data_IF_568234582848
#
_entry.id   IF_568234582848
#
_cell.length_a   1.000
_cell.length_b   1.000
_cell.length_c   1.000
_cell.angle_alpha   90.00
_cell.angle_beta   90.00
_cell.angle_gamma   90.00
#
_symmetry.space_group_name_H-M   'P 1'
#
loop_
_entity.id
_entity.type
_entity.pdbx_description
1 polymer ?
#
# COMPACT_ATOMS: atom_id res chain seq x y z
N UNK A 1 56.24 29.51 -13.09
CA UNK A 1 56.78 30.98 -12.94
C UNK A 1 55.60 31.44 -12.81
N UNK A 2 54.63 31.62 -11.81
CA UNK A 2 55.07 32.62 -11.05
C UNK A 2 54.23 33.88 -11.84
N UNK A 3 53.19 34.62 -11.32
CA UNK A 3 52.92 35.88 -10.60
C UNK A 3 51.43 36.20 -10.60
N UNK A 4 51.15 36.24 -9.32
CA UNK A 4 51.46 37.36 -8.59
C UNK A 4 50.50 38.15 -8.25
N UNK A 5 49.69 38.01 -6.86
CA UNK A 5 48.50 39.18 -6.35
C UNK A 5 48.90 40.68 -6.55
N UNK A 6 48.22 41.61 -6.12
CA UNK A 6 47.71 42.81 -5.80
C UNK A 6 46.60 43.32 -5.56
N UNK A 7 46.12 44.26 -4.81
CA UNK A 7 45.32 43.81 -3.75
C UNK A 7 44.57 45.12 -3.20
N UNK A 8 44.11 45.93 -1.94
CA UNK A 8 43.35 46.60 -1.15
C UNK A 8 42.05 47.71 -1.05
N UNK A 9 40.97 47.30 -0.18
CA UNK A 9 40.82 48.43 0.40
C UNK A 9 39.54 48.92 0.36
N UNK A 10 38.46 48.62 0.82
CA UNK A 10 37.49 49.55 2.20
C UNK A 10 36.77 49.19 3.03
N UNK A 11 37.24 49.34 4.60
CA UNK A 11 37.25 50.18 5.09
C UNK A 11 35.74 49.60 5.78
N UNK A 12 35.71 49.90 7.19
CA UNK A 12 34.43 50.02 8.29
C UNK A 12 32.95 49.75 8.06
N UNK A 13 32.68 48.98 9.06
CA UNK A 13 32.12 50.04 10.32
C UNK A 13 31.07 48.65 10.59
N UNK A 14 30.36 48.54 11.94
CA UNK A 14 29.46 48.16 12.79
C UNK A 14 29.02 46.69 12.87
N UNK A 15 29.62 45.98 14.08
CA UNK A 15 28.87 44.73 14.66
C UNK A 15 27.68 45.77 15.13
N UNK A 16 26.52 44.91 15.04
CA UNK A 16 25.18 45.10 15.44
C UNK A 16 24.28 44.67 14.72
N UNK A 17 23.95 43.18 14.31
CA UNK A 17 22.51 43.23 13.89
C UNK A 17 22.19 41.65 14.95
N UNK A 18 21.73 42.01 15.93
CA UNK A 18 21.43 40.82 16.44
C UNK A 18 19.99 39.78 15.69
N UNK A 19 20.40 39.21 15.61
CA UNK A 19 19.64 37.80 14.49
C UNK A 19 18.19 37.67 15.86
N UNK A 20 17.27 38.30 15.41
CA UNK A 20 15.84 38.12 15.66
C UNK A 20 15.58 36.41 15.54
N UNK A 21 15.90 35.56 16.32
CA UNK A 21 15.24 34.38 16.12
C UNK A 21 14.17 35.30 17.00
N UNK A 22 13.10 34.79 16.28
CA UNK A 22 11.38 34.59 17.00
C UNK A 22 11.37 33.22 17.08
N UNK A 23 12.01 32.61 18.31
CA UNK A 23 11.07 31.63 19.02
C UNK A 23 9.94 32.30 19.20
N UNK A 24 8.95 31.71 18.47
CA UNK A 24 7.39 32.30 18.48
C UNK A 24 6.61 30.86 18.74
N UNK A 25 6.06 30.67 20.33
CA UNK A 25 5.07 31.09 21.33
C UNK A 25 5.24 30.63 22.36
N UNK A 26 5.99 30.38 23.29
CA UNK A 26 5.37 30.17 24.80
C UNK A 26 4.11 30.56 24.80
N UNK A 27 2.59 29.76 25.37
CA UNK A 27 1.65 30.02 25.46
C UNK A 27 1.79 30.14 27.19
N UNK A 28 2.10 31.09 27.43
CA UNK A 28 1.64 31.50 28.85
C UNK A 28 0.02 32.11 29.15
N UNK A 29 -0.55 31.04 29.54
CA UNK A 29 -1.83 31.58 30.14
C UNK A 29 -3.16 31.61 29.95
N UNK A 30 -3.66 30.57 29.95
CA UNK A 30 -5.58 30.84 30.94
C UNK A 30 -6.68 30.83 29.12
N UNK A 31 -7.17 29.46 29.24
CA UNK A 31 -8.37 28.79 29.38
C UNK A 31 -8.13 27.76 29.94
N UNK A 32 -9.24 27.31 30.81
CA UNK A 32 -8.62 25.46 31.25
C UNK A 32 -9.83 24.83 30.17
N UNK A 33 -9.39 24.83 28.75
CA UNK A 33 -10.09 23.95 27.93
C UNK A 33 -9.71 22.68 28.32
N UNK A 34 -10.79 21.47 28.90
CA UNK A 34 -10.08 20.35 29.13
C UNK A 34 -10.05 20.03 27.55
N UNK A 35 -8.74 19.95 27.43
CA UNK A 35 -8.08 19.22 26.74
C UNK A 35 -8.63 17.74 25.97
N UNK A 36 -8.99 17.73 24.92
CA UNK A 36 -9.92 16.80 24.35
C UNK A 36 -8.95 15.41 24.58
N UNK A 37 -9.65 13.89 24.56
CA UNK A 37 -8.67 12.93 25.07
C UNK A 37 -7.91 12.84 23.68
N UNK A 38 -8.53 12.91 22.50
CA UNK A 38 -8.03 13.00 21.31
C UNK A 38 -6.41 13.89 21.32
N UNK A 39 -6.69 15.64 21.06
CA UNK A 39 -6.06 16.27 21.36
C UNK A 39 -4.59 15.70 21.74
N UNK A 40 -4.66 14.87 23.28
CA UNK A 40 -3.79 14.84 24.30
C UNK A 40 -2.81 13.33 23.46
N UNK A 41 -3.79 12.60 23.09
CA UNK A 41 -3.37 11.38 21.98
C UNK A 41 -2.57 11.71 20.83
N UNK A 42 -3.35 12.86 20.05
CA UNK A 42 -2.03 13.34 18.82
C UNK A 42 -1.25 14.11 19.74
N UNK A 43 -0.89 14.60 20.10
CA UNK A 43 0.41 15.14 21.54
C UNK A 43 1.12 14.19 21.85
N UNK A 44 0.53 12.90 22.22
CA UNK A 44 1.08 12.20 22.61
C UNK A 44 1.88 11.20 21.61
N UNK A 45 1.64 10.73 20.46
CA UNK A 45 1.80 9.82 19.24
C UNK A 45 3.07 11.56 18.18
N UNK A 46 3.32 12.90 18.46
CA UNK A 46 3.64 14.08 17.94
C UNK A 46 5.05 13.95 18.89
N UNK A 47 5.29 13.74 20.36
CA UNK A 47 6.11 13.80 21.38
C UNK A 47 6.90 12.46 21.45
N UNK A 48 6.41 11.30 20.89
CA UNK A 48 7.27 10.18 20.75
C UNK A 48 7.15 9.10 19.71
N UNK A 49 6.52 9.65 18.02
CA UNK A 49 6.57 8.87 17.28
C UNK A 49 7.26 9.45 16.15
N UNK A 50 8.17 8.98 15.63
CA UNK A 50 8.63 9.09 14.05
C UNK A 50 7.68 10.04 13.34
N UNK A 51 7.94 11.68 12.75
CA UNK A 51 6.73 12.11 11.82
C UNK A 51 7.18 11.96 10.45
N UNK A 52 7.13 10.60 10.40
CA UNK A 52 6.87 10.09 8.60
C UNK A 52 5.72 9.72 8.03
N UNK A 53 4.52 10.15 8.76
CA UNK A 53 3.10 10.73 8.05
C UNK A 53 2.52 11.69 8.59
N UNK A 54 1.62 12.41 7.76
CA UNK A 54 0.91 13.49 8.21
C UNK A 54 -0.51 13.11 8.28
N UNK A 55 -0.84 12.43 9.51
CA UNK A 55 -1.96 12.17 9.86
C UNK A 55 -3.14 13.48 10.20
N UNK A 56 -4.68 12.92 9.10
CA UNK A 56 -5.62 13.98 9.58
C UNK A 56 -5.61 13.99 10.81
N UNK A 57 -6.45 15.14 11.33
CA UNK A 57 -6.80 14.80 12.89
C UNK A 57 -7.91 14.35 13.69
N UNK A 58 -7.93 12.91 13.33
CA UNK A 58 -8.96 12.11 13.62
C UNK A 58 -8.74 10.36 14.39
N UNK A 59 -8.73 10.88 15.69
CA UNK A 59 -8.35 9.61 16.35
C UNK A 59 -9.31 8.29 16.66
N UNK A 60 -8.53 7.18 16.11
CA UNK A 60 -9.65 6.05 16.22
C UNK A 60 -9.71 5.16 17.31
N UNK A 61 -10.61 5.39 17.99
CA UNK A 61 -10.89 4.67 19.27
C UNK A 61 -11.73 3.07 19.37
N UNK A 62 -13.16 3.61 18.70
CA UNK A 62 -13.20 2.01 18.56
C UNK A 62 -13.91 2.05 16.88
N UNK A 63 -14.28 0.64 16.39
CA UNK A 63 -14.60 0.39 15.00
C UNK A 63 -15.49 -0.55 15.10
N UNK A 64 -16.53 -0.64 14.20
CA UNK A 64 -16.81 -1.57 13.53
C UNK A 64 -17.90 -1.67 12.06
N UNK A 65 -17.81 -2.03 11.44
CA UNK A 65 -17.92 -2.58 10.11
C UNK A 65 -17.78 -0.79 9.38
N UNK A 66 -18.42 -0.21 8.64
CA UNK A 66 -17.82 0.96 8.54
C UNK A 66 -17.84 2.15 9.24
N UNK A 67 -18.12 2.00 10.52
CA UNK A 67 -18.15 3.32 11.03
C UNK A 67 -16.80 3.15 12.39
N UNK A 68 -16.62 4.42 12.60
CA UNK A 68 -15.54 4.45 13.79
C UNK A 68 -16.15 5.24 14.93
N UNK A 69 -15.31 5.31 15.61
CA UNK A 69 -16.30 6.70 17.07
C UNK A 69 -14.36 7.25 17.40
N UNK A 70 -14.15 8.13 17.35
CA UNK A 70 -13.58 9.02 18.42
C UNK A 70 -13.24 8.67 19.88
N UNK A 71 -12.55 9.07 21.02
CA UNK A 71 -12.77 8.61 22.34
C UNK A 71 -13.83 9.80 22.92
N UNK A 72 -13.56 11.10 22.26
CA UNK A 72 -15.27 11.90 22.45
C UNK A 72 -16.44 11.18 22.05
N UNK A 73 -16.45 10.32 21.69
CA UNK A 73 -17.77 9.58 20.43
C UNK A 73 -18.11 9.78 19.64
N UNK A 74 -18.14 10.54 19.22
CA UNK A 74 -17.77 11.35 17.35
C UNK A 74 -17.91 10.54 16.25
N UNK A 75 -18.85 9.65 15.84
CA UNK A 75 -19.00 8.77 14.33
C UNK A 75 -18.53 9.59 13.51
N UNK A 76 -17.74 8.33 12.25
CA UNK A 76 -18.05 8.54 11.48
C UNK A 76 -17.40 7.64 10.12
N UNK A 77 -18.10 7.87 9.26
CA UNK A 77 -17.73 6.77 8.07
C UNK A 77 -16.75 6.66 7.24
N UNK A 78 -15.77 5.89 7.30
CA UNK A 78 -14.69 5.27 6.88
C UNK A 78 -14.56 5.15 5.61
N UNK A 79 -14.46 5.90 4.71
CA UNK A 79 -14.11 6.13 3.59
C UNK A 79 -12.40 5.40 2.50
N UNK A 80 -11.81 5.65 4.00
CA UNK A 80 -10.88 5.27 3.58
C UNK A 80 -10.57 3.71 3.80
N UNK A 81 -10.76 3.22 5.14
CA UNK A 81 -10.65 1.68 4.82
C UNK A 81 -9.54 1.04 4.72
N UNK A 82 -8.63 1.56 5.67
CA UNK A 82 -7.15 1.72 5.58
C UNK A 82 -6.61 1.35 4.15
N UNK A 83 -6.65 2.14 3.20
CA UNK A 83 -5.73 1.57 1.85
C UNK A 83 -6.29 0.40 1.36
N UNK A 84 -7.64 -0.35 1.43
CA UNK A 84 -7.91 -1.79 1.05
C UNK A 84 -7.64 -2.80 1.94
N UNK A 85 -7.35 -2.51 3.31
CA UNK A 85 -6.88 -3.77 4.21
C UNK A 85 -8.17 -4.03 5.30
N UNK A 86 -9.22 -3.09 5.29
CA UNK A 86 -10.40 -3.24 6.05
C UNK A 86 -11.46 -3.61 4.88
N UNK A 87 -11.54 -4.45 3.64
CA UNK A 87 -12.46 -5.18 2.99
C UNK A 87 -13.89 -5.20 3.66
N UNK A 88 -13.43 -6.09 4.25
CA UNK A 88 -14.77 -6.78 5.05
C UNK A 88 -15.13 -5.92 6.22
N UNK A 89 -14.69 -4.57 6.47
CA UNK A 89 -15.32 -3.51 7.54
C UNK A 89 -14.59 -4.20 9.00
N UNK A 90 -14.13 -2.80 9.85
CA UNK A 90 -13.72 -3.54 11.43
C UNK A 90 -14.55 -4.14 12.24
N UNK A 91 -13.59 -5.11 12.59
CA UNK A 91 -13.88 -6.00 14.21
C UNK A 91 -14.96 -6.67 13.44
N UNK A 92 -14.45 -7.46 12.14
CA UNK A 92 -15.87 -8.65 11.57
C UNK A 92 -16.10 -9.51 12.93
N UNK A 93 -17.05 -9.64 13.18
CA UNK A 93 -17.02 -10.90 14.09
C UNK A 93 -16.56 -12.35 13.48
N UNK A 94 -16.72 -12.53 12.56
CA UNK A 94 -15.83 -14.15 12.12
C UNK A 94 -14.76 -14.20 11.83
N UNK A 95 -13.92 -12.97 11.80
CA UNK A 95 -12.41 -13.28 11.41
C UNK A 95 -12.16 -12.80 13.11
N UNK A 96 -12.31 -11.82 13.81
CA UNK A 96 -11.63 -11.79 15.31
C UNK A 96 -12.32 -12.97 15.84
N UNK A 97 -13.48 -13.79 15.78
CA UNK A 97 -13.81 -15.17 16.50
C UNK A 97 -12.76 -16.01 16.12
N UNK A 98 -12.17 -15.93 14.72
CA UNK A 98 -10.92 -17.03 14.12
C UNK A 98 -9.73 -16.33 14.57
N UNK A 99 -9.59 -15.44 15.00
CA UNK A 99 -8.35 -15.17 15.51
C UNK A 99 -8.37 -15.30 17.16
N UNK A 100 -8.91 -15.43 18.26
CA UNK A 100 -9.29 -15.36 19.49
C UNK A 100 -8.96 -16.52 19.48
N UNK A 101 -9.85 -17.99 18.76
CA UNK A 101 -9.53 -19.40 18.98
C UNK A 101 -8.64 -19.64 18.71
N UNK A 102 -7.79 -19.24 18.14
CA UNK A 102 -6.36 -20.07 16.93
C UNK A 102 -5.27 -19.05 18.27
N UNK A 103 -5.32 -17.81 19.28
CA UNK A 103 -4.48 -17.49 19.89
C UNK A 103 -4.34 -17.69 20.81
N UNK A 104 -5.66 -18.21 21.56
CA UNK A 104 -5.76 -19.04 22.89
C UNK A 104 -5.14 -20.69 22.40
N UNK A 105 -4.88 -21.22 21.14
CA UNK A 105 -4.53 -22.63 20.86
C UNK A 105 -2.92 -22.48 20.41
N UNK A 106 -2.71 -21.64 19.69
CA UNK A 106 -1.07 -21.57 19.07
C UNK A 106 -0.84 -20.66 18.00
N UNK A 107 -0.04 -19.69 18.73
CA UNK A 107 0.07 -18.44 17.68
C UNK A 107 1.48 -18.57 16.52
N UNK A 108 2.64 -19.16 16.77
CA UNK A 108 3.87 -18.97 16.17
C UNK A 108 4.30 -20.37 16.12
N UNK A 109 4.95 -21.20 15.53
CA UNK A 109 5.47 -22.55 15.67
C UNK A 109 7.14 -22.18 14.92
N UNK A 110 7.51 -20.97 14.57
CA UNK A 110 8.22 -20.92 13.40
C UNK A 110 7.92 -21.82 11.88
N UNK A 111 9.03 -21.74 10.82
CA UNK A 111 8.93 -22.27 9.84
C UNK A 111 10.02 -23.90 9.87
N UNK A 112 10.55 -23.99 10.83
CA UNK A 112 11.75 -25.35 11.20
C UNK A 112 10.56 -26.48 11.67
N UNK A 113 9.68 -25.99 12.70
CA UNK A 113 8.34 -26.75 12.65
C UNK A 113 7.25 -26.88 11.49
N UNK A 114 6.68 -28.13 11.24
CA UNK A 114 5.52 -27.73 11.38
C UNK A 114 4.20 -27.35 11.88
N UNK A 115 3.12 -26.97 11.15
CA UNK A 115 1.92 -26.33 11.83
C UNK A 115 0.60 -26.91 11.70
N UNK A 116 -0.50 -27.09 12.36
CA UNK A 116 -1.78 -27.51 11.30
C UNK A 116 -2.81 -26.51 10.60
N UNK A 117 -1.75 -25.78 10.61
CA UNK A 117 -3.22 -24.75 10.36
C UNK A 117 -2.57 -23.91 8.87
N UNK A 118 -1.00 -23.68 8.52
CA UNK A 118 -0.24 -23.03 7.60
C UNK A 118 -0.47 -24.18 6.34
N UNK A 119 -0.73 -25.85 6.15
CA UNK A 119 -1.18 -26.27 5.27
C UNK A 119 -2.47 -26.25 4.16
N UNK A 120 -3.49 -26.26 5.24
CA UNK A 120 -4.92 -25.71 4.98
C UNK A 120 -4.67 -24.35 4.24
N UNK A 121 -4.23 -23.77 4.69
CA UNK A 121 -4.65 -21.88 4.32
C UNK A 121 -3.69 -22.04 2.98
N UNK A 122 -2.64 -22.77 3.09
CA UNK A 122 -1.85 -22.70 1.66
C UNK A 122 -2.67 -23.70 0.44
N UNK A 123 -3.36 -24.66 1.13
CA UNK A 123 -4.45 -25.19 -0.09
C UNK A 123 -5.41 -24.67 -0.42
N UNK A 124 -6.07 -23.83 0.86
CA UNK A 124 -7.11 -22.60 0.65
C UNK A 124 -6.53 -21.61 -0.52
N UNK A 125 -5.36 -20.59 -0.28
CA UNK A 125 -5.22 -19.97 -1.41
C UNK A 125 -4.97 -20.25 -3.10
N UNK A 126 -4.14 -21.27 -3.20
CA UNK A 126 -3.47 -22.34 -4.34
C UNK A 126 -5.00 -22.98 -4.87
N UNK A 127 -5.95 -23.42 -4.30
CA UNK A 127 -6.88 -23.96 -4.58
C UNK A 127 -7.65 -22.69 -5.38
N UNK A 128 -8.46 -21.30 -4.35
CA UNK A 128 -9.00 -20.07 -4.44
C UNK A 128 -8.56 -19.83 -5.82
N UNK A 129 -7.25 -19.29 -6.11
CA UNK A 129 -6.67 -18.70 -6.71
C UNK A 129 -6.12 -19.20 -8.19
N UNK A 130 -5.95 -20.65 -8.50
CA UNK A 130 -5.65 -21.43 -9.27
C UNK A 130 -4.01 -21.04 -9.52
N UNK A 131 -3.57 -21.52 -8.42
CA UNK A 131 -2.24 -21.66 -8.21
C UNK A 131 -1.61 -23.02 -7.76
N UNK A 132 -0.10 -22.92 -8.23
CA UNK A 132 0.80 -25.05 -7.74
C UNK A 132 0.82 -24.20 -6.11
N UNK A 133 1.31 -22.80 -5.77
CA UNK A 133 2.25 -23.06 -4.77
C UNK A 133 1.78 -21.85 -3.88
N UNK A 134 2.03 -21.19 -3.09
CA UNK A 134 2.70 -19.90 -2.68
C UNK A 134 3.56 -19.73 -1.09
N UNK A 135 4.28 -18.64 -1.11
CA UNK A 135 4.75 -18.35 0.01
C UNK A 135 4.39 -17.60 0.89
N UNK A 136 3.49 -17.12 2.06
CA UNK A 136 2.98 -16.75 2.67
C UNK A 136 4.44 -15.41 3.43
N UNK A 137 4.24 -14.08 3.39
CA UNK A 137 5.12 -13.13 4.12
C UNK A 137 4.19 -12.31 5.27
N UNK A 138 4.98 -11.23 5.84
CA UNK A 138 4.00 -10.49 6.62
C UNK A 138 3.42 -9.32 6.02
N UNK A 139 3.90 -8.61 5.38
CA UNK A 139 3.76 -7.63 4.92
C UNK A 139 3.60 -7.57 3.21
N UNK A 140 2.53 -6.35 2.47
CA UNK A 140 2.93 -6.27 1.25
C UNK A 140 4.16 -6.16 0.58
N UNK A 141 5.02 -5.29 1.21
CA UNK A 141 6.60 -4.89 0.84
C UNK A 141 7.85 -6.53 0.87
N UNK A 142 7.46 -7.53 2.01
CA UNK A 142 8.25 -8.47 1.88
C UNK A 142 7.62 -9.06 0.71
N UNK A 143 6.00 -9.29 0.64
CA UNK A 143 5.63 -9.86 -0.66
C UNK A 143 6.05 -9.68 -2.09
N UNK A 144 6.58 -8.15 -2.11
CA UNK A 144 6.86 -8.06 -3.57
C UNK A 144 8.58 -7.86 -3.11
N UNK A 145 9.13 -8.01 -2.47
CA UNK A 145 10.82 -8.24 -2.27
C UNK A 145 10.85 -10.11 -2.46
N UNK A 146 10.04 -11.00 -2.02
CA UNK A 146 9.78 -12.17 -2.51
C UNK A 146 9.68 -12.47 -4.12
N UNK A 147 8.50 -11.66 -4.21
CA UNK A 147 8.26 -12.08 -5.95
C UNK A 147 9.54 -11.91 -7.02
N UNK A 148 10.34 -10.51 -6.69
CA UNK A 148 11.34 -10.02 -7.02
C UNK A 148 12.80 -10.74 -6.98
N UNK A 149 12.70 -11.63 -6.19
CA UNK A 149 13.91 -12.73 -5.72
C UNK A 149 13.31 -13.91 -6.67
N UNK A 150 12.17 -14.59 -6.81
CA UNK A 150 11.51 -15.69 -7.51
C UNK A 150 12.10 -15.24 -8.91
N UNK A 151 11.44 -14.13 -9.57
CA UNK A 151 11.87 -13.66 -10.77
C UNK A 151 13.35 -13.98 -11.34
N UNK A 152 14.33 -13.00 -10.42
CA UNK A 152 15.60 -13.26 -10.64
C UNK A 152 15.98 -14.42 -10.50
N UNK A 153 15.73 -14.89 -9.60
CA UNK A 153 16.20 -16.86 -9.44
C UNK A 153 16.09 -17.73 -10.60
N UNK A 154 14.81 -17.64 -10.90
CA UNK A 154 13.69 -18.48 -12.35
C UNK A 154 14.39 -17.68 -13.77
N UNK A 155 14.90 -16.34 -13.27
CA UNK A 155 15.95 -15.58 -14.70
C UNK A 155 17.35 -16.36 -14.72
N UNK A 156 17.61 -16.48 -13.67
CA UNK A 156 19.04 -17.35 -13.96
C UNK A 156 18.59 -18.52 -13.90
N UNK A 157 17.84 -19.42 -13.61
CA UNK A 157 17.96 -20.65 -13.01
C UNK A 157 17.66 -21.74 -14.80
N UNK A 158 16.51 -20.74 -14.69
CA UNK A 158 15.31 -21.26 -16.20
C UNK A 158 15.47 -20.69 -17.23
N UNK A 159 15.72 -19.29 -17.51
CA UNK A 159 15.57 -18.03 -18.55
C UNK A 159 16.79 -18.59 -19.14
N UNK A 160 18.77 -18.68 -17.95
CA UNK A 160 19.30 -18.53 -18.67
C UNK A 160 20.18 -17.20 -18.43
N UNK A 161 19.37 -16.05 -18.14
CA UNK A 161 20.31 -14.67 -17.96
C UNK A 161 21.88 -14.77 -17.22
N UNK A 162 22.46 -14.16 -17.82
CA UNK A 162 23.87 -13.70 -17.02
C UNK A 162 24.16 -13.35 -16.07
N UNK A 163 24.96 -14.18 -15.13
CA UNK A 163 24.71 -13.80 -13.95
C UNK A 163 24.87 -12.02 -13.54
N UNK A 164 23.77 -12.11 -12.57
CA UNK A 164 23.81 -10.67 -11.87
C UNK A 164 23.70 -9.22 -13.08
N UNK A 165 22.99 -10.10 -14.10
CA UNK A 165 22.32 -9.28 -15.39
C UNK A 165 20.79 -9.20 -15.51
N UNK A 166 20.07 -9.81 -14.49
CA UNK A 166 18.46 -9.78 -14.45
C UNK A 166 17.81 -8.63 -14.52
N UNK A 167 17.09 -8.06 -14.78
CA UNK A 167 16.41 -6.73 -15.44
C UNK A 167 15.00 -7.56 -14.72
N UNK A 168 14.25 -6.19 -14.16
CA UNK A 168 12.90 -6.40 -13.63
C UNK A 168 12.37 -5.08 -13.90
N UNK A 169 11.42 -4.75 -15.19
CA UNK A 169 10.70 -3.70 -15.52
C UNK A 169 9.50 -3.57 -14.67
N UNK A 170 9.30 -2.24 -14.22
CA UNK A 170 8.19 -1.71 -13.52
C UNK A 170 7.54 -0.67 -14.13
N UNK A 171 6.20 0.25 -13.80
CA UNK A 171 5.80 1.35 -14.22
C UNK A 171 6.13 2.81 -13.20
N UNK A 172 6.32 3.38 -13.78
CA UNK A 172 6.08 4.36 -12.94
C UNK A 172 4.72 4.97 -12.55
N UNK A 173 4.77 5.74 -11.59
CA UNK A 173 3.68 5.82 -10.39
C UNK A 173 3.43 4.78 -10.19
N UNK A 174 4.11 4.18 -9.67
CA UNK A 174 4.23 2.50 -8.60
C UNK A 174 4.17 3.04 -7.40
N UNK A 175 3.47 2.01 -6.56
CA UNK A 175 3.61 2.11 -5.25
C UNK A 175 3.84 0.47 -4.52
N UNK A 176 5.27 -0.24 -4.73
CA UNK A 176 5.10 -1.55 -4.32
C UNK A 176 5.58 -1.98 -2.71
N UNK A 177 5.34 -0.61 -2.00
CA UNK A 177 6.25 -0.59 -0.54
C UNK A 177 7.24 0.34 -0.18
N UNK A 178 8.19 0.19 0.66
CA UNK A 178 9.07 1.29 1.28
C UNK A 178 10.72 0.63 1.78
N UNK A 179 10.83 -0.45 1.27
CA UNK A 179 12.20 -1.19 1.43
C UNK A 179 13.02 -1.34 -0.05
N UNK A 180 14.43 -1.02 0.33
CA UNK A 180 15.28 -0.13 -0.60
C UNK A 180 15.30 -0.67 -1.96
N UNK A 181 14.90 -2.08 -2.15
CA UNK A 181 14.92 -2.98 -3.98
C UNK A 181 13.48 -2.05 -4.30
N UNK A 182 12.29 -2.11 -3.60
CA UNK A 182 11.57 -1.89 -3.68
C UNK A 182 11.80 -0.51 -4.45
N UNK A 183 11.90 0.93 -3.70
CA UNK A 183 11.75 2.26 -3.78
C UNK A 183 12.87 2.32 -4.99
N UNK A 184 14.20 1.47 -5.29
CA UNK A 184 15.09 1.61 -6.65
C UNK A 184 13.95 1.28 -7.76
N UNK A 185 12.76 0.77 -7.91
CA UNK A 185 11.58 0.82 -9.15
C UNK A 185 10.71 1.98 -8.95
N UNK A 186 10.96 3.01 -8.14
CA UNK A 186 10.12 3.99 -7.81
C UNK A 186 10.71 4.98 -8.95
N UNK A 187 9.67 6.00 -9.85
CA UNK A 187 9.89 7.29 -10.31
C UNK A 187 9.53 8.59 -9.24
N UNK A 188 9.22 7.95 -8.02
CA UNK A 188 8.74 9.40 -6.92
C UNK A 188 10.26 9.57 -6.22
N UNK A 189 10.41 11.11 -6.48
CA UNK A 189 12.05 11.38 -6.10
C UNK A 189 11.74 11.46 -4.28
N UNK A 190 10.63 11.72 -3.62
CA UNK A 190 10.59 11.54 -2.01
C UNK A 190 10.45 10.31 -1.62
N UNK A 191 10.35 9.51 -2.81
CA UNK A 191 10.53 8.01 -2.34
C UNK A 191 12.08 7.58 -2.12
N UNK A 192 12.52 8.12 -2.95
CA UNK A 192 14.30 8.11 -3.07
C UNK A 192 15.69 8.45 -2.66
N UNK A 193 14.85 10.28 -2.63
CA UNK A 193 15.83 10.72 -2.09
C UNK A 193 16.76 10.98 -0.62
N UNK A 194 17.62 10.30 -0.68
CA UNK A 194 18.87 10.34 0.28
C UNK A 194 19.10 8.65 1.00
N UNK A 195 18.41 7.81 0.08
CA UNK A 195 18.50 6.18 0.37
C UNK A 195 19.97 5.44 -0.53
N UNK A 196 20.51 6.32 -1.12
CA UNK A 196 21.63 5.94 -2.16
C UNK A 196 22.78 5.08 -1.29
N UNK A 197 22.90 4.05 -2.19
CA UNK A 197 23.18 3.78 -3.39
C UNK A 197 21.80 2.84 -3.57
N UNK A 198 20.97 3.05 -4.20
CA UNK A 198 20.28 2.16 -4.79
C UNK A 198 20.27 0.90 -5.64
N UNK A 199 19.33 -0.25 -5.35
CA UNK A 199 19.72 -1.61 -5.90
C UNK A 199 19.06 -1.62 -7.41
N UNK A 200 20.63 -1.98 -8.66
CA UNK A 200 20.51 -2.05 -9.63
C UNK A 200 19.78 -2.78 -10.75
N UNK A 201 19.64 -2.80 -11.67
CA UNK A 201 19.07 -3.78 -12.52
C UNK A 201 17.53 -3.56 -12.66
N UNK A 202 17.14 -2.61 -12.87
CA UNK A 202 15.26 -1.95 -13.04
C UNK A 202 15.73 -1.33 -14.29
N UNK A 203 14.46 -1.31 -15.31
CA UNK A 203 14.08 -0.38 -16.09
C UNK A 203 12.31 -0.01 -15.35
N UNK A 204 12.30 1.47 -16.26
CA UNK A 204 10.76 1.76 -15.87
C UNK A 204 9.91 2.11 -17.06
N UNK A 205 8.77 2.27 -16.87
CA UNK A 205 7.60 2.25 -18.16
C UNK A 205 6.67 3.34 -17.70
N UNK A 206 5.57 3.86 -18.54
CA UNK A 206 4.92 4.46 -18.21
C UNK A 206 4.02 3.84 -18.35
N UNK A 207 2.98 3.79 -17.11
CA UNK A 207 1.73 2.53 -16.68
C UNK A 207 0.74 2.90 -17.64
N UNK A 208 0.02 1.78 -18.01
CA UNK A 208 -0.95 2.00 -19.05
C UNK A 208 -0.21 2.07 -20.77
N UNK A 209 0.81 1.86 -20.85
CA UNK A 209 1.57 2.34 -22.68
C UNK A 209 2.03 0.60 -22.65
N UNK A 210 1.18 0.33 -23.46
CA UNK A 210 1.37 -1.03 -24.07
C UNK A 210 2.99 -1.42 -24.95
N UNK A 211 2.61 -0.11 -26.09
CA UNK A 211 3.85 0.18 -27.04
C UNK A 211 4.98 0.72 -26.47
N UNK A 212 5.46 1.39 -25.51
CA UNK A 212 7.09 1.61 -24.43
C UNK A 212 6.80 0.27 -23.91
N UNK A 213 6.08 -0.55 -23.20
CA UNK A 213 6.59 -1.78 -22.70
C UNK A 213 7.02 -2.98 -23.75
N UNK A 214 6.44 -3.03 -25.04
CA UNK A 214 7.11 -3.82 -25.97
C UNK A 214 8.26 -3.82 -26.73
N UNK A 215 8.60 -2.42 -26.68
CA UNK A 215 9.76 -1.92 -27.01
C UNK A 215 11.05 -2.02 -25.94
N UNK A 216 10.87 -1.95 -24.31
CA UNK A 216 11.87 -2.10 -23.89
C UNK A 216 12.30 -3.88 -23.74
N UNK A 217 11.07 -4.53 -23.91
CA UNK A 217 10.99 -5.88 -24.21
C UNK A 217 11.48 -6.46 -25.54
N UNK A 218 11.42 -5.86 -26.66
CA UNK A 218 12.47 -5.64 -27.33
C UNK A 218 14.04 -5.47 -27.63
N UNK A 219 14.51 -4.60 -26.67
CA UNK A 219 15.76 -4.14 -26.44
C UNK A 219 16.61 -5.16 -25.66
N UNK A 220 15.59 -5.64 -24.91
CA UNK A 220 16.32 -5.82 -23.20
C UNK A 220 15.16 -6.98 -23.18
N UNK A 221 14.62 -7.77 -23.73
CA UNK A 221 14.02 -9.37 -23.34
C UNK A 221 14.83 -10.19 -22.79
N UNK A 222 15.39 -10.76 -23.72
CA UNK A 222 17.47 -11.64 -23.22
C UNK A 222 17.11 -11.72 -21.46
N UNK A 223 17.33 -10.43 -21.35
CA UNK A 223 17.77 -10.13 -19.82
C UNK A 223 16.10 -9.66 -18.88
N UNK A 224 15.21 -9.48 -19.26
CA UNK A 224 14.06 -9.41 -18.62
C UNK A 224 13.29 -10.51 -17.92
N UNK A 225 13.72 -10.29 -16.34
CA UNK A 225 13.16 -11.44 -15.84
C UNK A 225 11.62 -11.67 -15.46
N UNK A 226 11.29 -10.38 -15.08
CA UNK A 226 9.95 -10.44 -14.60
C UNK A 226 9.51 -8.41 -15.15
N UNK A 227 8.17 -8.54 -14.78
CA UNK A 227 7.53 -6.89 -14.94
C UNK A 227 6.33 -7.51 -13.75
N UNK A 228 6.42 -5.95 -12.94
CA UNK A 228 5.72 -6.09 -11.63
C UNK A 228 5.15 -4.88 -11.98
N UNK A 229 3.71 -4.63 -12.01
CA UNK A 229 2.80 -4.08 -12.15
C UNK A 229 1.09 -3.86 -11.12
N UNK A 230 0.98 -2.83 -10.85
CA UNK A 230 0.21 -3.22 -10.24
C UNK A 230 -1.40 -3.14 -11.02
N UNK A 231 -2.13 -4.14 -11.29
CA UNK A 231 -3.17 -3.81 -12.31
C UNK A 231 -4.45 -2.72 -12.65
N UNK A 232 -4.20 -1.77 -11.25
CA UNK A 232 -4.72 -0.80 -11.00
C UNK A 232 -3.82 0.32 -10.15
N UNK A 233 -2.88 1.02 -10.63
CA UNK A 233 -2.35 1.80 -9.66
C UNK A 233 -3.12 3.10 -8.63
N UNK A 234 -2.50 2.39 -7.36
CA UNK A 234 -3.46 2.78 -6.14
C UNK A 234 -3.06 4.10 -5.46
N UNK A 235 -2.07 3.84 -4.64
CA UNK A 235 -1.18 5.77 -4.71
C UNK A 235 -0.97 6.35 -5.52
N UNK A 236 -0.87 6.46 -6.65
CA UNK A 236 -0.81 7.14 -8.09
C UNK A 236 -2.48 7.49 -8.18
N UNK A 237 -2.88 7.96 -7.47
CA UNK A 237 -4.05 8.14 -7.56
C UNK A 237 -5.51 7.78 -8.34
N UNK A 238 -5.41 6.29 -8.05
CA UNK A 238 -6.41 5.19 -8.40
C UNK A 238 -6.22 5.05 -9.86
N UNK A 239 -5.50 4.95 -10.66
CA UNK A 239 -5.38 5.00 -12.16
C UNK A 239 -5.63 4.05 -12.58
N UNK A 240 -7.02 3.81 -13.27
CA UNK A 240 -7.26 2.74 -14.30
C UNK A 240 -6.72 2.84 -15.70
N UNK A 241 -5.81 1.50 -16.30
CA UNK A 241 -5.26 1.28 -17.23
C UNK A 241 -6.28 1.54 -18.53
N UNK A 242 -5.75 1.63 -19.48
CA UNK A 242 -6.64 1.69 -21.05
C UNK A 242 -7.54 0.20 -20.86
N UNK A 243 -8.51 -0.09 -21.67
CA UNK A 243 -8.99 -1.12 -21.85
C UNK A 243 -8.34 -1.85 -22.66
N UNK A 244 -7.93 -3.54 -22.41
CA UNK A 244 -6.92 -4.60 -23.22
C UNK A 244 -5.65 -4.63 -22.70
N UNK A 245 -5.19 -3.39 -21.74
CA UNK A 245 -3.97 -3.17 -21.39
C UNK A 245 -3.45 -4.59 -20.64
N UNK A 246 -4.19 -5.38 -19.59
CA UNK A 246 -3.49 -6.01 -18.99
C UNK A 246 -3.34 -7.44 -19.82
N UNK A 247 -4.49 -7.57 -20.67
CA UNK A 247 -4.50 -9.20 -21.89
C UNK A 247 -3.15 -8.63 -22.61
N UNK A 248 -2.93 -7.51 -23.13
CA UNK A 248 -1.87 -6.80 -23.54
C UNK A 248 0.08 -7.25 -23.20
N UNK A 249 -0.12 -6.80 -21.67
CA UNK A 249 0.79 -7.39 -20.47
C UNK A 249 1.36 -8.73 -20.76
N UNK A 250 -0.05 -9.53 -20.39
CA UNK A 250 0.10 -10.94 -20.20
C UNK A 250 0.40 -11.48 -21.48
N UNK A 251 -0.06 -10.87 -23.23
CA UNK A 251 0.35 -11.16 -24.34
C UNK A 251 1.92 -11.28 -24.69
N UNK A 252 2.08 -10.05 -24.49
CA UNK A 252 4.08 -9.65 -24.38
C UNK A 252 4.63 -10.08 -23.69
N UNK A 253 4.35 -10.66 -21.85
CA UNK A 253 4.79 -11.17 -21.27
C UNK A 253 5.22 -12.76 -21.95
N UNK A 254 4.12 -13.58 -22.60
CA UNK A 254 4.68 -14.48 -23.02
C UNK A 254 5.55 -14.90 -24.19
N UNK A 255 5.20 -13.54 -25.20
CA UNK A 255 5.80 -13.58 -26.28
C UNK A 255 7.53 -13.49 -26.15
N UNK A 256 7.95 -12.78 -24.87
CA UNK A 256 9.50 -12.29 -24.64
C UNK A 256 9.93 -13.81 -23.44
N UNK A 257 9.21 -14.17 -23.46
CA UNK A 257 9.54 -15.29 -21.85
C UNK A 257 9.74 -14.78 -20.60
N UNK A 258 9.05 -13.42 -20.15
CA UNK A 258 8.94 -12.72 -19.45
C UNK A 258 7.55 -12.99 -18.31
N UNK A 259 8.32 -13.04 -17.07
CA UNK A 259 7.33 -13.18 -15.92
C UNK A 259 6.29 -12.04 -15.74
N UNK A 260 4.82 -12.50 -15.75
CA UNK A 260 3.90 -11.02 -15.22
C UNK A 260 3.71 -11.23 -13.86
N UNK A 261 4.25 -10.23 -13.25
CA UNK A 261 3.81 -9.88 -11.76
C UNK A 261 2.99 -9.44 -11.39
N UNK A 262 1.87 -9.71 -11.21
CA UNK A 262 0.68 -8.35 -10.54
C UNK A 262 0.76 -8.13 -9.15
N UNK A 263 0.95 -7.26 -8.56
CA UNK A 263 0.60 -6.53 -7.61
C UNK A 263 -0.68 -6.38 -7.50
N UNK A 264 -1.41 -7.48 -6.27
CA UNK A 264 -3.14 -7.48 -6.38
C UNK A 264 -3.03 -6.70 -4.62
N UNK A 265 -2.09 -6.67 -4.15
CA UNK A 265 -2.23 -6.29 -2.32
C UNK A 265 -3.00 -5.33 -2.28
N UNK A 266 -3.75 -4.14 -3.01
CA UNK A 266 -4.49 -2.76 -2.74
C UNK A 266 -5.75 -3.59 -3.84
N UNK A 267 -5.97 -3.82 -5.21
CA UNK A 267 -6.53 -4.02 -6.09
C UNK A 267 -7.73 -5.13 -6.25
N UNK A 268 -6.73 -6.15 -5.29
CA UNK A 268 -7.57 -7.60 -5.00
C UNK A 268 -8.21 -7.83 -4.40
N UNK A 269 -8.63 -9.23 -3.93
CA UNK A 269 -9.26 -9.17 -2.92
C UNK A 269 -11.09 -8.73 -3.00
N UNK A 270 -11.73 -8.54 -3.95
CA UNK A 270 -13.03 -8.53 -3.69
C UNK A 270 -13.12 -6.35 -4.03
N UNK A 271 -11.81 -5.97 -4.06
CA UNK A 271 -11.99 -4.40 -3.84
C UNK A 271 -12.26 -3.82 -5.31
N UNK A 272 -11.96 -4.41 -6.62
CA UNK A 272 -12.02 -4.02 -7.95
C UNK A 272 -13.68 -4.52 -8.23
N UNK A 273 -14.53 -4.94 -7.64
CA UNK A 273 -15.64 -6.14 -8.13
C UNK A 273 -15.37 -7.71 -8.64
N UNK A 274 -14.02 -7.67 -8.42
CA UNK A 274 -13.30 -9.31 -8.96
C UNK A 274 -12.49 -9.81 -7.58
N UNK A 275 -12.23 -10.67 -7.44
CA UNK A 275 -11.64 -11.13 -6.52
C UNK A 275 -10.15 -10.91 -6.97
N UNK A 276 -9.34 -11.21 -8.27
CA UNK A 276 -8.16 -10.66 -8.76
C UNK A 276 -9.18 -9.15 -9.74
N UNK A 277 -7.84 -8.49 -9.76
CA UNK A 277 -8.16 -6.83 -10.53
C UNK A 277 -7.91 -7.21 -12.25
N UNK A 278 -7.17 -8.36 -12.39
CA UNK A 278 -6.55 -9.40 -13.66
C UNK A 278 -7.44 -10.37 -14.35
N UNK A 279 -8.95 -10.73 -13.32
CA UNK A 279 -9.76 -10.75 -14.03
C UNK A 279 -11.01 -10.09 -14.82
N UNK A 280 -10.75 -9.05 -14.66
CA UNK A 280 -11.49 -8.36 -15.55
C UNK A 280 -11.12 -8.31 -17.17
N UNK A 281 -9.92 -8.56 -17.54
CA UNK A 281 -9.49 -8.97 -18.42
C UNK A 281 -9.41 -10.50 -19.21
N UNK A 282 -9.76 -11.12 -17.88
CA UNK A 282 -9.35 -13.07 -18.02
C UNK A 282 -8.06 -12.95 -18.04
N UNK A 283 -7.04 -12.74 -17.27
CA UNK A 283 -5.58 -12.36 -17.00
C UNK A 283 -5.30 -13.29 -15.81
N UNK A 284 -4.18 -14.00 -16.02
CA UNK A 284 -3.85 -14.99 -14.98
C UNK A 284 -2.25 -14.48 -15.18
N UNK A 285 -1.68 -13.73 -13.99
CA UNK A 285 -0.05 -13.90 -13.44
C UNK A 285 0.31 -14.54 -13.30
N UNK A 286 2.17 -15.27 -13.82
CA UNK A 286 2.64 -15.99 -13.49
C UNK A 286 3.23 -16.07 -11.84
N UNK A 287 2.79 -14.65 -11.34
CA UNK A 287 3.32 -14.35 -9.89
C UNK A 287 1.86 -13.27 -9.45
N UNK A 288 1.40 -13.72 -8.56
CA UNK A 288 0.27 -12.53 -7.77
C UNK A 288 0.60 -12.34 -6.35
N UNK A 289 0.71 -10.68 -6.01
CA UNK A 289 1.37 -10.37 -4.64
C UNK A 289 0.00 -10.17 -4.09
N UNK A 290 -0.65 -11.04 -2.63
CA UNK A 290 -1.50 -10.22 -1.86
C UNK A 290 -1.12 -10.36 -1.20
N UNK A 291 -1.35 -9.36 -0.09
CA UNK A 291 -1.79 -8.35 1.28
C UNK A 291 -3.18 -7.65 1.74
N UNK A 292 -2.70 -6.71 2.91
CA UNK A 292 -4.00 -6.20 3.20
C UNK A 292 -5.10 -6.51 3.72
N UNK A 293 -6.66 -6.99 2.72
CA UNK A 293 -7.33 -7.11 2.91
C UNK A 293 -7.37 -8.86 3.55
N UNK A 294 -6.07 -9.50 2.90
CA UNK A 294 -6.19 -11.00 3.17
C UNK A 294 -5.81 -11.02 4.46
N UNK A 295 -5.74 -10.20 5.53
CA UNK A 295 -5.43 -10.05 6.72
C UNK A 295 -6.74 -9.45 7.62
N UNK A 296 -7.19 -8.95 6.95
CA UNK A 296 -8.95 -8.56 7.33
C UNK A 296 -9.37 -7.56 8.19
N UNK A 297 -7.93 -6.41 8.03
CA UNK A 297 -7.65 -5.84 9.16
C UNK A 297 -6.92 -5.94 10.22
N UNK A 298 -7.15 -7.31 10.52
CA UNK A 298 -7.14 -7.62 11.86
C UNK A 298 -4.87 -8.46 12.09
N UNK A 299 -4.30 -8.64 11.61
CA UNK A 299 -3.50 -9.37 11.46
C UNK A 299 -2.14 -8.74 10.08
N UNK A 300 -1.30 -8.49 10.32
CA UNK A 300 -0.32 -8.34 9.05
C UNK A 300 -0.28 -9.78 8.35
N UNK A 301 -0.40 -10.30 6.95
CA UNK A 301 -0.50 -11.25 6.10
C UNK A 301 -0.37 -10.92 4.90
N UNK A 302 0.57 -11.42 4.10
CA UNK A 302 0.73 -11.53 2.78
C UNK A 302 1.22 -12.84 1.89
N UNK A 303 0.66 -12.86 0.89
CA UNK A 303 1.35 -14.19 -0.12
C UNK A 303 1.45 -13.67 -1.40
N UNK A 304 2.66 -14.51 -1.93
CA UNK A 304 2.94 -14.74 -3.12
C UNK A 304 2.69 -16.24 -3.57
N UNK A 305 1.85 -16.44 -4.72
CA UNK A 305 1.44 -17.28 -5.61
C UNK A 305 2.45 -17.17 -6.70
N UNK A 306 2.86 -18.36 -7.05
CA UNK A 306 3.04 -18.96 -8.53
C UNK A 306 2.89 -20.40 -8.45
N UNK A 307 3.17 -20.92 -10.44
CA UNK A 307 3.33 -22.66 -9.83
C UNK A 307 4.91 -23.08 -9.69
N UNK A 308 4.87 -24.16 -10.07
CA UNK A 308 6.30 -24.89 -8.97
C UNK A 308 7.55 -24.52 -9.88
N UNK A 309 7.80 -24.08 -11.31
CA UNK A 309 8.53 -23.77 -12.13
C UNK A 309 9.20 -22.58 -11.60
N UNK A 310 8.44 -21.90 -11.27
CA UNK A 310 8.62 -20.65 -10.43
C UNK A 310 9.24 -20.54 -9.05
N UNK A 311 8.17 -21.51 -8.53
CA UNK A 311 8.14 -20.90 -6.98
C UNK A 311 9.40 -22.51 -6.39
N UNK A 312 9.28 -23.02 -7.00
CA UNK A 312 10.68 -24.13 -6.23
C UNK A 312 12.16 -23.79 -6.70
N UNK A 313 12.23 -22.58 -7.44
CA UNK A 313 13.50 -21.80 -8.06
C UNK A 313 14.03 -22.01 -6.49
N UNK A 314 13.61 -21.13 -5.65
CA UNK A 314 13.80 -20.81 -4.13
C UNK A 314 13.80 -22.36 -3.04
N UNK A 315 15.27 -22.78 -2.95
CA UNK A 315 15.59 -23.65 -1.96
C UNK A 315 15.50 -23.55 -0.42
N UNK A 316 15.73 -24.55 0.36
CA UNK A 316 15.46 -24.27 1.58
C UNK A 316 17.34 -23.76 2.09
N UNK A 317 16.55 -22.57 2.72
CA UNK A 317 17.95 -21.79 3.35
C UNK A 317 17.86 -20.31 2.58
N UNK A 318 17.33 -20.25 1.19
CA UNK A 318 17.39 -18.87 0.49
C UNK A 318 16.76 -18.05 0.73
N UNK A 319 15.82 -18.20 1.09
CA UNK A 319 14.55 -17.20 1.87
C UNK A 319 13.82 -17.60 3.05
N UNK A 320 13.14 -16.84 3.80
CA UNK A 320 12.80 -17.14 5.13
C UNK A 320 12.15 -16.13 5.50
N UNK A 321 11.10 -16.28 6.76
CA UNK A 321 10.39 -15.49 7.72
C UNK A 321 9.80 -15.89 8.95
N UNK A 322 10.55 -15.21 10.09
CA UNK A 322 10.16 -15.54 11.42
C UNK A 322 8.47 -15.57 11.47
N UNK A 323 7.84 -15.67 11.31
CA UNK A 323 6.37 -15.01 11.29
C UNK A 323 5.43 -15.54 9.51
N UNK A 324 6.22 -15.73 8.89
CA UNK A 324 5.80 -16.09 7.15
C UNK A 324 5.20 -17.51 7.39
N UNK A 325 3.82 -17.57 7.47
CA UNK A 325 3.23 -18.83 7.38
C UNK A 325 2.96 -19.17 8.65
N UNK A 326 2.50 -18.07 9.60
CA UNK A 326 2.14 -18.31 11.18
C UNK A 326 0.75 -19.00 11.47
N UNK A 327 0.51 -20.12 12.50
CA UNK A 327 -0.90 -20.40 12.63
C UNK A 327 -1.81 -19.60 12.61
N UNK A 328 -1.62 -18.52 13.37
CA UNK A 328 -2.39 -17.60 14.02
C UNK A 328 -2.82 -16.52 12.37
N UNK A 329 -1.88 -15.92 11.56
CA UNK A 329 -2.21 -15.36 10.40
C UNK A 329 -3.04 -16.60 9.21
N UNK A 330 -2.77 -17.56 9.37
CA UNK A 330 -3.14 -18.25 8.42
C UNK A 330 -4.54 -18.96 9.05
N UNK A 331 -4.96 -18.64 9.88
CA UNK A 331 -6.39 -19.28 9.96
C UNK A 331 -7.25 -17.84 10.10
N UNK A 332 -6.97 -16.60 10.49
CA UNK A 332 -7.14 -15.52 10.55
C UNK A 332 -7.28 -15.11 9.19
N UNK A 333 -6.38 -15.26 7.45
CA UNK A 333 -6.52 -15.09 6.73
C UNK A 333 -7.61 -15.75 5.77
N UNK A 334 -7.63 -17.02 6.33
CA UNK A 334 -8.81 -18.38 5.61
C UNK A 334 -10.32 -17.76 6.16
N UNK A 335 -10.61 -17.32 7.02
CA UNK A 335 -11.81 -16.47 7.64
C UNK A 335 -11.91 -15.26 6.92
N UNK A 336 -11.34 -14.27 6.47
CA UNK A 336 -10.91 -12.88 5.93
C UNK A 336 -11.41 -13.42 4.19
N UNK A 337 -11.33 -14.57 3.90
CA UNK A 337 -10.98 -14.80 2.32
C UNK A 337 -12.55 -15.52 2.53
N UNK A 338 -13.41 -16.41 3.29
CA UNK A 338 -14.40 -17.09 3.72
C UNK A 338 -15.54 -15.89 3.72
N UNK A 339 -15.20 -14.41 4.29
CA UNK A 339 -16.29 -13.35 4.45
C UNK A 339 -16.12 -13.07 3.25
N UNK A 340 -14.90 -12.46 2.81
CA UNK A 340 -15.17 -12.06 1.08
C UNK A 340 -16.32 -13.10 0.07
N UNK A 341 -16.48 -14.26 0.26
CA UNK A 341 -16.88 -15.06 -0.76
C UNK A 341 -18.36 -15.33 0.26
N UNK A 342 -18.86 -15.51 1.40
CA UNK A 342 -19.91 -15.82 1.42
C UNK A 342 -20.91 -14.55 2.09
N UNK A 343 -20.12 -13.50 1.76
CA UNK A 343 -21.28 -12.17 2.05
C UNK A 343 -21.09 -11.38 0.35
N UNK A 344 -20.13 -12.37 -0.22
CA UNK A 344 -20.35 -11.62 -1.65
C UNK A 344 -19.70 -10.63 -2.40
N UNK A 345 -18.81 -10.08 -1.34
CA UNK A 345 -18.13 -9.03 -1.71
C UNK A 345 -17.48 -7.91 -2.86
N UNK A 346 -17.57 -9.11 -4.02
CA UNK A 346 -16.95 -9.20 -5.06
C UNK A 346 -18.49 -8.61 -5.96
N UNK A 347 -18.60 -6.88 -6.36
CA UNK A 347 -19.96 -6.82 -7.19
C UNK A 347 -19.63 -7.04 -8.69
N UNK A 348 -20.52 -7.18 -8.96
CA UNK A 348 -20.61 -6.73 -10.15
C UNK A 348 -20.57 -5.45 -10.97
N UNK A 349 -20.20 -5.70 -11.80
CA UNK A 349 -19.81 -3.91 -12.92
C UNK A 349 -20.53 -3.13 -12.87
N UNK A 350 -22.11 -3.45 -12.99
CA UNK A 350 -23.36 -2.88 -12.77
C UNK A 350 -24.08 -2.42 -11.60
N UNK A 351 -23.88 -3.13 -10.17
CA UNK A 351 -23.59 -3.19 -8.94
C UNK A 351 -22.35 -1.90 -8.62
N UNK A 352 -21.23 -2.00 -8.83
CA UNK A 352 -20.07 -1.08 -9.20
C UNK A 352 -20.44 0.48 -9.31
N UNK A 353 -20.89 0.03 -10.51
CA UNK A 353 -21.94 1.70 -11.61
C UNK A 353 -22.97 2.23 -10.23
N UNK A 354 -24.00 1.50 -10.11
CA UNK A 354 -25.13 2.34 -9.11
C UNK A 354 -24.37 2.59 -7.80
N UNK A 355 -23.75 2.14 -6.97
CA UNK A 355 -23.13 2.35 -5.86
C UNK A 355 -22.10 3.71 -6.21
N UNK A 356 -21.50 3.55 -7.45
CA UNK A 356 -20.79 4.80 -7.69
C UNK A 356 -21.45 5.82 -7.46
N UNK A 357 -22.51 5.95 -8.91
CA UNK A 357 -23.71 7.12 -8.90
C UNK A 357 -24.20 7.38 -7.58
N UNK A 358 -25.16 6.65 -7.02
CA UNK A 358 -25.86 6.83 -5.68
C UNK A 358 -24.47 7.43 -4.35
N UNK A 359 -23.32 7.20 -4.72
CA UNK A 359 -22.22 8.34 -3.53
C UNK A 359 -22.17 9.04 -4.07
N UNK A 360 -22.25 9.41 -5.39
CA UNK A 360 -21.92 10.60 -6.07
C UNK A 360 -23.34 11.83 -5.55
N UNK A 361 -24.25 11.42 -6.09
CA UNK A 361 -25.37 11.98 -6.41
C UNK A 361 -25.78 12.49 -4.24
N UNK A 362 -25.00 11.52 -3.48
CA UNK A 362 -25.49 11.84 -2.03
C UNK A 362 -24.38 13.02 -1.70
N UNK A 363 -22.78 12.83 -2.53
CA UNK A 363 -21.94 14.08 -2.39
C UNK A 363 -22.37 15.29 -2.58
N UNK A 364 -22.81 15.12 -4.28
CA UNK A 364 -22.62 16.11 -4.56
C UNK A 364 -24.08 17.18 -4.92
N UNK A 365 -24.94 16.10 -4.49
CA UNK A 365 -26.25 16.74 -4.54
C UNK A 365 -27.07 16.76 -3.27
N UNK A 366 -26.90 16.01 -2.25
CA UNK A 366 -27.81 15.75 -0.77
C UNK A 366 -27.12 16.69 -0.13
N UNK A 367 -25.38 16.26 0.17
CA UNK A 367 -24.89 16.78 1.23
C UNK A 367 -24.83 18.11 1.07
N UNK A 368 -24.91 19.07 0.04
CA UNK A 368 -25.14 20.67 0.09
C UNK A 368 -26.31 20.88 0.45
N UNK A 369 -27.42 20.00 -0.02
CA UNK A 369 -28.65 20.88 0.72
C UNK A 369 -28.62 20.42 2.22
N UNK A 370 -28.15 19.59 2.60
CA UNK A 370 -28.05 19.15 3.99
C UNK A 370 -26.94 20.48 4.97
N UNK A 371 -26.58 20.40 4.70
CA UNK A 371 -25.40 21.63 5.01
C UNK A 371 -26.12 23.25 5.27
N UNK A 372 -26.83 23.04 3.92
CA UNK A 372 -28.30 24.65 3.98
C UNK A 372 -29.03 24.36 5.16
N UNK A 373 -29.59 23.54 5.48
CA UNK A 373 -30.81 23.17 6.80
C UNK A 373 -30.09 22.66 8.43
N UNK A 374 -29.10 23.57 8.19
CA UNK A 374 -28.36 23.04 9.64
C UNK A 374 -29.66 23.81 10.62
N UNK A 375 -30.24 22.49 12.00
CA UNK A 375 -30.45 22.96 12.92
C UNK A 375 -29.74 24.33 13.49
N UNK A 376 -31.27 25.24 13.99
CA UNK A 376 -30.13 26.38 14.65
C UNK A 376 -29.27 26.42 15.95
N UNK A 377 -29.22 25.19 16.38
CA UNK A 377 -28.44 24.98 17.72
C UNK A 377 -27.52 24.32 17.56
N UNK A 378 -26.36 24.50 16.43
CA UNK A 378 -25.18 23.74 16.44
C UNK A 378 -24.01 24.64 16.36
N UNK A 379 -23.33 24.38 17.36
CA UNK A 379 -22.26 25.28 17.83
C UNK A 379 -20.98 25.37 16.52
N UNK A 380 -21.24 26.60 15.76
CA UNK A 380 -20.30 27.38 14.40
C UNK A 380 -18.73 27.75 14.92
N UNK A 381 -17.84 26.66 15.10
CA UNK A 381 -16.41 26.91 15.20
C UNK A 381 -16.13 26.89 13.82
N UNK A 382 -15.53 27.37 13.16
CA UNK A 382 -14.75 27.57 11.95
C UNK A 382 -13.32 26.38 12.26
N UNK A 383 -13.13 25.14 12.17
CA UNK A 383 -12.02 24.44 12.45
C UNK A 383 -11.03 25.49 11.36
N UNK A 384 -10.26 26.41 11.92
CA UNK A 384 -9.33 26.55 11.63
C UNK A 384 -8.26 26.15 12.15
N UNK A 385 -6.75 24.99 11.49
CA UNK A 385 -6.38 24.20 12.29
C UNK A 385 -5.27 24.82 12.75
N UNK A 386 -5.75 25.10 14.50
CA UNK A 386 -5.18 25.82 15.35
C UNK A 386 -3.52 25.47 15.68
N UNK A 387 -2.73 24.83 14.85
CA UNK A 387 -1.80 23.93 14.63
C UNK A 387 -0.69 24.55 13.43
N UNK A 388 -1.27 24.54 12.08
CA UNK A 388 -0.74 25.25 10.69
C UNK A 388 -1.53 26.01 10.25
N UNK A 389 -2.52 26.58 10.76
CA UNK A 389 -3.33 28.18 10.26
C UNK A 389 -4.18 27.74 9.17
N UNK A 390 -4.05 26.27 8.47
CA UNK A 390 -5.03 25.92 7.01
C UNK A 390 -5.69 25.60 7.65
N UNK A 391 -7.40 26.25 7.22
CA UNK A 391 -9.17 26.09 6.56
C UNK A 391 -8.93 24.91 5.89
N UNK A 392 -9.08 23.70 6.64
CA UNK A 392 -9.42 22.09 5.58
C UNK A 392 -10.42 22.20 5.03
N UNK A 393 -11.47 23.43 4.73
CA UNK A 393 -12.67 23.77 3.37
C UNK A 393 -12.41 24.43 2.77
N UNK A 394 -11.07 25.00 2.93
CA UNK A 394 -10.68 26.29 1.34
C UNK A 394 -9.91 25.34 0.36
N UNK A 395 -10.63 25.67 -0.73
CA UNK A 395 -9.89 25.31 -1.86
C UNK A 395 -8.56 25.83 -2.59
N UNK A 396 -8.60 26.78 -1.77
CA UNK A 396 -7.40 27.64 -1.91
C UNK A 396 -5.41 26.83 -1.85
N UNK A 397 -5.81 26.38 -0.14
CA UNK A 397 -4.64 25.74 0.56
C UNK A 397 -3.99 24.31 -0.17
N UNK A 398 -4.57 23.88 -0.68
CA UNK A 398 -4.73 22.26 -1.36
C UNK A 398 -3.04 22.81 -2.03
N UNK A 399 -2.35 23.91 -2.15
CA UNK A 399 -0.95 23.36 -3.21
C UNK A 399 0.23 23.73 -2.41
N UNK A 400 0.58 22.95 -1.41
CA UNK A 400 1.95 22.60 -1.21
C UNK A 400 2.39 21.38 -0.68
#
# INVERSE_FOLDING_TARGET
MAATRKPLLSLLSRVSRTSRRTYGVLAEGSSSSSSSSSNHLINLEYEYSAHNYHPIPVVFSEAKGSIIWDPEGKKYLDFLSAYSAVNQGHCHPKIIKAFQEQAERLTLSSRAFYNDRFPVFAERLTSMFGYEMVLPMNTGAEGVETALKLARKWGYEKKKIPKNEAIIVSCCGCFHGRTLAVISMSCDNEATRGFGPLVPGHIKVDFGDAVALEKIFKEHGDRIAGFLFEPIQGEAGVIIPPKGYLKAVRDLCSKYNVLMIADEIQSGLARSGKMLACDWEGVRPDVVILGKALGGGVIPVSAVLADKDVMLCIRPGEHGSTFGGNPLASVVAIASLDVIQEEKLAESRDEVKEGSKVLHDVLELDLPNMQKAKPKDSPTTATICDRCGRNLYDPSDRAL
#
